data_IF_685378988663
#
_entry.id   IF_685378988663
#
_cell.length_a   1.000
_cell.length_b   1.000
_cell.length_c   1.000
_cell.angle_alpha   90.00
_cell.angle_beta   90.00
_cell.angle_gamma   90.00
#
_symmetry.space_group_name_H-M   'P 1'
#
loop_
_entity.id
_entity.type
_entity.pdbx_description
1 polymer ?
#
# COMPACT_ATOMS: atom_id res chain seq x y z
N UNK A 1 17.10 -46.92 16.60
CA UNK A 1 16.53 -47.51 17.84
C UNK A 1 15.94 -46.30 18.01
N UNK A 2 14.80 -46.42 18.40
CA UNK A 2 13.68 -46.78 19.14
C UNK A 2 13.69 -45.58 20.52
N UNK A 3 12.66 -44.69 21.10
CA UNK A 3 10.93 -44.94 20.73
C UNK A 3 10.81 -43.55 21.12
N UNK A 4 9.54 -42.92 20.74
CA UNK A 4 8.30 -42.97 20.85
C UNK A 4 7.53 -42.82 22.06
N UNK A 5 6.97 -41.63 22.66
CA UNK A 5 6.02 -41.64 23.62
C UNK A 5 4.79 -40.85 23.66
N UNK A 6 4.24 -40.04 22.87
CA UNK A 6 2.71 -39.24 23.13
C UNK A 6 2.12 -39.69 23.96
N UNK A 7 1.85 -38.65 25.12
CA UNK A 7 1.02 -38.99 25.86
C UNK A 7 -0.31 -38.36 25.67
N UNK A 8 -1.22 -39.32 25.89
CA UNK A 8 -2.95 -39.05 25.50
C UNK A 8 -2.97 -38.18 26.64
N UNK A 9 -3.63 -37.31 26.92
CA UNK A 9 -4.50 -36.68 27.96
C UNK A 9 -6.10 -36.91 27.92
N UNK A 10 -6.60 -37.69 28.65
CA UNK A 10 -7.70 -37.68 28.68
C UNK A 10 -9.03 -37.07 29.67
N UNK A 11 -9.50 -35.77 29.27
CA UNK A 11 -10.11 -35.02 30.06
C UNK A 11 -11.80 -35.82 30.44
N UNK A 12 -12.06 -36.36 31.71
CA UNK A 12 -13.28 -36.64 31.93
C UNK A 12 -14.37 -35.71 32.80
N UNK A 13 -14.88 -35.46 32.11
CA UNK A 13 -16.26 -34.24 32.10
C UNK A 13 -17.20 -35.06 32.96
N UNK A 14 -17.63 -34.98 34.53
CA UNK A 14 -18.99 -35.63 34.79
C UNK A 14 -20.10 -34.63 34.74
N UNK A 15 -20.97 -35.16 34.24
CA UNK A 15 -22.59 -34.32 34.04
C UNK A 15 -23.44 -34.55 34.62
N UNK A 16 -23.10 -34.26 36.13
CA UNK A 16 -24.66 -34.28 36.91
C UNK A 16 -26.03 -34.24 36.14
N UNK A 17 -26.94 -34.86 35.68
CA UNK A 17 -28.21 -34.96 35.30
C UNK A 17 -29.63 -35.14 36.68
N UNK A 18 -30.07 -34.32 37.08
CA UNK A 18 -31.11 -34.75 37.98
C UNK A 18 -31.96 -35.32 37.31
N UNK A 19 -32.80 -36.52 38.54
CA UNK A 19 -34.16 -37.48 37.66
C UNK A 19 -35.39 -36.63 37.27
N UNK A 20 -35.71 -36.50 36.62
CA UNK A 20 -37.50 -36.28 36.18
C UNK A 20 -37.95 -37.94 35.39
N UNK A 21 -39.25 -37.90 35.74
CA UNK A 21 -40.07 -39.40 35.32
C UNK A 21 -39.93 -39.33 33.97
N UNK A 22 -39.53 -40.48 33.23
CA UNK A 22 -40.20 -41.03 31.58
C UNK A 22 -41.16 -40.90 31.17
N UNK A 23 -41.44 -39.95 29.90
CA UNK A 23 -42.13 -39.86 28.99
C UNK A 23 -41.97 -41.14 27.95
N UNK A 24 -42.54 -42.40 27.96
CA UNK A 24 -42.42 -43.29 26.50
C UNK A 24 -42.05 -43.08 25.57
N UNK A 25 -40.75 -42.10 24.84
CA UNK A 25 -40.51 -42.19 23.73
C UNK A 25 -40.24 -43.38 22.74
N UNK A 26 -41.44 -43.60 22.02
CA UNK A 26 -41.78 -44.82 20.94
C UNK A 26 -40.20 -45.06 20.39
N UNK A 27 -39.78 -46.22 20.62
CA UNK A 27 -38.48 -46.46 19.93
C UNK A 27 -38.26 -46.63 18.67
N UNK A 28 -37.83 -45.73 18.49
CA UNK A 28 -37.16 -45.87 16.17
C UNK A 28 -36.40 -46.37 16.28
N UNK A 29 -36.10 -47.66 16.10
CA UNK A 29 -35.20 -48.41 15.78
C UNK A 29 -34.47 -47.70 14.84
N UNK A 30 -33.22 -47.71 15.33
CA UNK A 30 -32.02 -46.99 14.38
C UNK A 30 -32.05 -47.88 12.89
N UNK A 31 -32.75 -47.63 11.88
CA UNK A 31 -32.27 -48.14 10.25
C UNK A 31 -31.23 -48.06 10.18
N UNK A 32 -30.36 -48.45 9.94
CA UNK A 32 -29.41 -48.74 9.29
C UNK A 32 -29.06 -48.01 8.09
N UNK A 33 -28.16 -46.95 6.99
CA UNK A 33 -28.05 -46.44 6.14
C UNK A 33 -28.36 -47.42 4.95
N UNK A 34 -27.35 -48.68 5.13
CA UNK A 34 -27.55 -50.01 5.04
C UNK A 34 -28.92 -50.40 4.47
N UNK A 35 -30.02 -50.86 5.54
CA UNK A 35 -31.19 -51.08 4.88
C UNK A 35 -32.12 -50.33 4.69
N UNK A 36 -31.88 -49.32 4.70
CA UNK A 36 -32.90 -47.34 3.94
C UNK A 36 -31.85 -47.80 2.68
N UNK A 37 -30.75 -48.26 2.09
CA UNK A 37 -30.61 -48.53 0.69
C UNK A 37 -30.44 -49.54 0.20
N UNK A 38 -31.37 -50.48 0.79
CA UNK A 38 -31.65 -51.90 0.18
C UNK A 38 -30.64 -52.95 0.10
N UNK A 39 -29.10 -52.57 0.77
CA UNK A 39 -28.14 -53.63 0.63
C UNK A 39 -28.28 -54.66 1.55
N UNK A 40 -28.49 -55.65 1.41
CA UNK A 40 -28.37 -56.85 1.98
C UNK A 40 -27.61 -57.81 1.92
N UNK A 41 -26.83 -58.46 3.08
CA UNK A 41 -25.44 -59.05 3.63
C UNK A 41 -24.88 -59.62 2.72
N UNK A 42 -25.63 -60.19 1.35
CA UNK A 42 -24.94 -61.18 0.69
C UNK A 42 -24.51 -60.60 -0.65
N UNK A 43 -24.49 -59.28 -1.17
CA UNK A 43 -24.16 -59.16 -2.14
C UNK A 43 -22.42 -58.77 -2.23
N UNK A 44 -21.62 -59.44 -2.50
CA UNK A 44 -20.48 -59.31 -2.76
C UNK A 44 -20.06 -58.26 -3.75
N UNK A 45 -19.34 -56.93 -3.44
CA UNK A 45 -19.13 -56.22 -4.35
C UNK A 45 -18.66 -56.68 -5.58
N UNK A 46 -19.38 -56.12 -6.44
CA UNK A 46 -18.97 -56.56 -7.65
C UNK A 46 -17.65 -55.71 -7.91
N UNK A 47 -16.33 -56.52 -8.64
CA UNK A 47 -15.41 -56.57 -8.48
C UNK A 47 -15.25 -55.75 -9.45
N UNK A 48 -15.77 -55.41 -11.03
CA UNK A 48 -15.82 -54.33 -11.59
C UNK A 48 -15.93 -52.77 -11.73
N UNK A 49 -17.30 -53.17 -10.73
CA UNK A 49 -17.65 -51.70 -10.13
C UNK A 49 -16.58 -51.32 -9.48
N UNK A 50 -16.06 -51.61 -8.88
CA UNK A 50 -14.66 -51.38 -7.98
C UNK A 50 -13.83 -50.98 -8.50
N UNK A 51 -13.32 -51.98 -9.58
CA UNK A 51 -12.60 -51.11 -10.85
C UNK A 51 -12.72 -49.88 -11.28
N UNK A 52 -14.08 -49.92 -11.86
CA UNK A 52 -14.20 -48.69 -12.39
C UNK A 52 -14.85 -47.53 -11.92
N UNK A 53 -14.48 -47.60 -10.42
CA UNK A 53 -14.81 -46.84 -9.27
C UNK A 53 -13.25 -46.27 -9.00
N UNK A 54 -12.28 -46.96 -8.59
CA UNK A 54 -10.38 -47.09 -8.40
C UNK A 54 -10.03 -46.12 -10.20
N UNK A 55 -10.49 -46.39 -11.20
CA UNK A 55 -10.22 -45.69 -12.33
C UNK A 55 -10.72 -44.62 -12.34
N UNK A 56 -11.96 -44.02 -11.78
CA UNK A 56 -12.81 -42.80 -11.94
C UNK A 56 -11.90 -41.81 -10.73
N UNK A 57 -11.41 -42.74 -9.58
CA UNK A 57 -10.67 -41.80 -8.63
C UNK A 57 -9.47 -41.50 -9.09
N UNK A 58 -8.84 -42.20 -10.17
CA UNK A 58 -7.25 -42.18 -10.20
C UNK A 58 -7.55 -40.73 -11.30
N UNK A 59 -8.30 -40.83 -12.34
CA UNK A 59 -8.94 -40.09 -13.38
C UNK A 59 -8.80 -38.33 -12.95
N UNK A 60 -10.05 -38.20 -11.60
CA UNK A 60 -9.63 -37.33 -10.71
C UNK A 60 -8.60 -36.58 -10.32
N UNK A 61 -8.12 -37.40 -9.64
CA UNK A 61 -6.83 -37.19 -8.89
C UNK A 61 -5.66 -36.76 -9.58
N UNK A 62 -5.49 -37.36 -11.06
CA UNK A 62 -4.73 -36.63 -12.29
C UNK A 62 -5.04 -35.38 -12.80
N UNK A 63 -6.49 -35.45 -12.67
CA UNK A 63 -6.95 -34.20 -13.17
C UNK A 63 -6.54 -32.65 -12.15
N UNK A 64 -7.02 -33.14 -11.14
CA UNK A 64 -6.80 -32.14 -10.26
C UNK A 64 -4.72 -31.84 -9.92
N UNK A 65 -4.40 -32.81 -9.96
CA UNK A 65 -2.89 -32.45 -10.11
C UNK A 65 -2.51 -31.49 -11.51
N UNK A 66 -3.02 -32.10 -12.69
CA UNK A 66 -3.02 -31.13 -13.92
C UNK A 66 -3.61 -29.42 -13.67
N UNK A 67 -4.93 -29.35 -13.27
CA UNK A 67 -5.54 -28.13 -12.69
C UNK A 67 -4.21 -27.13 -11.69
N UNK A 68 -3.57 -28.25 -10.95
CA UNK A 68 -3.23 -27.51 -9.74
C UNK A 68 -1.43 -26.92 -10.02
N UNK A 69 -1.12 -27.87 -11.23
CA UNK A 69 0.01 -27.03 -12.32
C UNK A 69 -0.19 -26.25 -13.40
N UNK A 70 -1.23 -25.94 -13.53
CA UNK A 70 -2.13 -25.12 -14.62
C UNK A 70 -2.10 -23.50 -13.86
N UNK A 71 -2.32 -23.86 -12.50
CA UNK A 71 -2.77 -22.70 -11.92
C UNK A 71 -1.12 -22.09 -11.35
N UNK A 72 -0.15 -23.00 -11.16
CA UNK A 72 1.09 -22.65 -10.38
C UNK A 72 1.31 -22.10 -11.78
N UNK A 73 1.40 -22.80 -12.91
CA UNK A 73 2.35 -21.85 -14.06
C UNK A 73 1.25 -20.67 -14.17
N UNK A 74 0.25 -20.11 -14.47
CA UNK A 74 -0.57 -18.94 -13.75
C UNK A 74 0.42 -17.80 -13.14
N UNK A 75 0.23 -17.97 -11.80
CA UNK A 75 1.09 -17.81 -10.87
C UNK A 75 1.99 -17.45 -11.01
N UNK A 76 3.15 -17.98 -11.73
CA UNK A 76 4.18 -17.40 -11.62
C UNK A 76 4.34 -16.58 -13.35
N UNK A 77 3.61 -16.65 -14.01
CA UNK A 77 3.53 -16.19 -15.28
C UNK A 77 2.66 -14.71 -14.79
N UNK A 78 2.46 -14.40 -13.90
CA UNK A 78 2.10 -13.27 -13.01
C UNK A 78 3.20 -12.14 -12.62
N UNK A 79 3.85 -13.31 -11.57
CA UNK A 79 5.12 -13.15 -11.06
C UNK A 79 6.17 -12.47 -12.10
N UNK A 80 6.33 -13.05 -13.45
CA UNK A 80 7.09 -13.16 -14.64
C UNK A 80 6.73 -11.59 -14.78
N UNK A 81 5.40 -11.32 -15.28
CA UNK A 81 4.97 -10.13 -15.69
C UNK A 81 5.55 -8.95 -14.71
N UNK A 82 4.89 -9.17 -13.56
CA UNK A 82 5.63 -7.82 -12.74
C UNK A 82 6.98 -8.03 -12.48
N UNK A 83 7.52 -8.71 -12.15
CA UNK A 83 9.39 -8.47 -12.77
C UNK A 83 9.83 -7.92 -13.62
N UNK A 84 9.14 -8.15 -14.50
CA UNK A 84 9.13 -7.50 -15.94
C UNK A 84 8.81 -6.22 -16.27
N UNK A 85 7.74 -5.39 -15.59
CA UNK A 85 7.11 -4.06 -15.25
C UNK A 85 8.21 -3.54 -14.10
N UNK A 86 8.29 -4.10 -13.41
CA UNK A 86 9.57 -3.44 -12.28
C UNK A 86 10.75 -3.11 -12.78
N UNK A 87 11.53 -3.80 -13.81
CA UNK A 87 12.46 -3.86 -14.32
C UNK A 87 12.59 -2.30 -15.56
N UNK A 88 11.28 -2.61 -15.79
CA UNK A 88 11.14 -1.66 -17.12
C UNK A 88 10.65 -0.29 -16.38
N UNK A 89 10.39 0.18 -14.97
CA UNK A 89 10.37 1.40 -14.52
C UNK A 89 11.60 1.23 -14.01
N UNK A 90 12.20 0.23 -13.61
CA UNK A 90 14.08 0.86 -12.87
C UNK A 90 14.72 1.27 -13.93
N UNK A 91 14.31 0.93 -15.25
CA UNK A 91 15.46 1.24 -16.42
C UNK A 91 14.95 2.64 -17.28
N UNK A 92 13.56 3.05 -16.75
CA UNK A 92 13.23 4.57 -17.14
C UNK A 92 13.68 5.43 -16.09
N UNK A 93 13.53 5.48 -14.81
CA UNK A 93 14.16 5.82 -13.84
C UNK A 93 15.35 5.96 -13.93
N UNK A 94 16.43 5.10 -14.32
CA UNK A 94 17.53 5.05 -14.98
C UNK A 94 18.14 6.02 -15.80
N UNK A 95 17.28 5.56 -17.20
CA UNK A 95 16.61 7.04 -18.53
C UNK A 95 16.54 8.62 -17.91
N UNK A 96 15.59 8.65 -17.28
CA UNK A 96 15.12 10.01 -16.74
C UNK A 96 16.14 10.32 -15.49
N UNK A 97 16.79 9.71 -14.65
CA UNK A 97 18.16 10.29 -14.03
C UNK A 97 19.00 10.70 -15.06
N UNK A 98 19.47 10.01 -16.24
CA UNK A 98 20.33 10.32 -16.77
C UNK A 98 20.19 11.67 -17.67
N UNK A 99 18.91 11.64 -18.31
CA UNK A 99 18.32 12.82 -18.74
C UNK A 99 18.49 14.19 -17.99
N UNK A 100 18.16 14.32 -16.32
CA UNK A 100 18.07 15.24 -15.89
C UNK A 100 19.39 15.77 -15.45
N UNK A 101 20.64 14.61 -15.33
CA UNK A 101 22.16 15.08 -14.90
C UNK A 101 22.77 15.76 -16.31
N UNK A 102 22.05 15.22 -17.63
CA UNK A 102 22.42 15.94 -18.77
C UNK A 102 21.85 17.39 -19.22
N UNK A 103 20.56 17.92 -18.38
CA UNK A 103 20.04 18.73 -18.18
C UNK A 103 21.01 20.03 -17.32
N UNK A 104 20.94 19.07 -16.03
CA UNK A 104 21.56 20.31 -15.09
C UNK A 104 23.41 20.70 -15.67
N UNK A 105 23.86 19.38 -16.35
CA UNK A 105 25.25 20.17 -17.14
C UNK A 105 25.20 21.08 -18.18
N UNK A 106 23.65 21.05 -18.79
CA UNK A 106 23.69 22.11 -19.87
C UNK A 106 23.23 23.51 -19.24
N UNK A 107 22.25 23.43 -18.25
CA UNK A 107 21.89 25.01 -17.59
C UNK A 107 23.56 25.08 -16.99
N UNK A 108 24.53 24.50 -16.28
CA UNK A 108 25.51 24.53 -15.60
C UNK A 108 26.66 25.44 -16.69
N UNK A 109 26.80 25.13 -18.33
CA UNK A 109 27.21 25.87 -19.31
C UNK A 109 26.97 27.02 -19.74
N UNK A 110 25.44 27.07 -19.05
CA UNK A 110 24.76 28.06 -19.69
C UNK A 110 24.93 29.10 -18.61
N UNK A 111 25.04 28.71 -17.57
CA UNK A 111 25.66 29.57 -16.34
C UNK A 111 27.27 30.30 -16.26
N UNK A 112 27.80 29.31 -16.89
CA UNK A 112 29.29 29.71 -17.33
C UNK A 112 29.39 30.97 -18.20
N UNK A 113 28.55 30.62 -19.04
CA UNK A 113 28.78 31.75 -20.66
C UNK A 113 27.78 33.12 -20.06
N UNK A 114 26.99 32.89 -19.09
CA UNK A 114 26.43 34.37 -18.62
C UNK A 114 27.38 35.20 -17.77
N UNK A 115 27.98 34.33 -16.75
CA UNK A 115 29.15 35.22 -15.75
C UNK A 115 30.18 36.21 -16.69
N UNK A 116 30.31 36.01 -17.40
CA UNK A 116 31.66 36.64 -18.51
C UNK A 116 31.17 38.18 -19.04
N UNK A 117 29.77 38.32 -18.49
CA UNK A 117 29.28 39.33 -19.61
C UNK A 117 28.75 40.28 -18.18
N UNK A 118 28.57 39.71 -16.96
CA UNK A 118 27.74 40.87 -15.77
C UNK A 118 28.84 41.34 -14.91
N UNK A 119 30.36 41.77 -15.31
CA UNK A 119 31.50 42.66 -14.26
C UNK A 119 30.99 44.16 -14.96
N UNK A 120 29.52 44.77 -14.30
CA UNK A 120 29.14 45.82 -14.42
C UNK A 120 27.70 46.38 -14.14
N UNK A 121 27.67 46.69 -12.69
CA UNK A 121 26.78 47.65 -12.44
C UNK A 121 25.11 47.06 -11.47
N UNK A 122 25.57 47.41 -10.25
CA UNK A 122 25.34 48.05 -9.32
C UNK A 122 23.66 47.87 -8.85
N UNK A 123 23.18 46.66 -7.67
CA UNK A 123 21.87 47.13 -6.75
C UNK A 123 20.71 47.23 -6.84
N UNK A 124 19.80 46.39 -7.35
CA UNK A 124 18.45 46.19 -7.35
C UNK A 124 17.95 45.27 -6.53
N UNK A 125 17.14 45.18 -5.93
CA UNK A 125 16.09 44.14 -5.24
C UNK A 125 14.99 44.07 -6.27
N UNK A 126 15.04 42.87 -6.80
CA UNK A 126 14.07 42.60 -7.35
C UNK A 126 13.08 41.68 -6.53
N UNK A 127 12.26 42.01 -6.31
CA UNK A 127 11.01 41.17 -5.23
C UNK A 127 10.65 40.29 -6.14
N UNK A 128 10.89 39.11 -5.90
CA UNK A 128 10.52 37.89 -6.20
C UNK A 128 9.26 37.87 -6.15
N UNK A 129 7.78 37.74 -7.42
CA UNK A 129 6.99 37.60 -7.01
C UNK A 129 6.57 36.37 -6.62
N UNK A 130 6.12 36.62 -4.95
CA UNK A 130 5.37 35.62 -4.43
C UNK A 130 4.32 34.83 -4.96
N UNK A 131 4.55 33.11 -5.19
CA UNK A 131 3.60 32.69 -5.52
C UNK A 131 2.16 32.88 -4.08
N UNK A 132 0.95 32.90 -4.65
CA UNK A 132 0.04 32.21 -3.37
C UNK A 132 -0.87 31.27 -3.87
N UNK A 133 -0.27 30.05 -3.10
CA UNK A 133 -0.95 28.51 -3.21
C UNK A 133 -2.61 28.59 -2.51
N UNK A 134 -2.49 27.88 -3.98
CA UNK A 134 -4.29 27.31 -4.23
C UNK A 134 -4.67 26.43 -3.19
N UNK A 135 -5.35 27.05 -2.46
CA UNK A 135 -5.65 25.58 -0.84
C UNK A 135 -7.09 25.58 -1.12
N UNK A 136 -7.47 24.22 -1.57
CA UNK A 136 -8.90 23.77 -1.06
C UNK A 136 -9.21 23.34 0.47
N UNK A 137 -9.89 24.33 1.11
CA UNK A 137 -10.29 24.36 2.68
C UNK A 137 -11.78 23.76 2.52
N UNK A 138 -12.04 22.37 3.75
CA UNK A 138 -13.60 22.66 3.82
C UNK A 138 -14.02 22.55 5.39
N UNK A 139 -13.05 23.20 6.34
CA UNK A 139 -13.25 23.09 7.52
C UNK A 139 -12.79 24.65 8.22
N UNK A 140 -12.43 25.19 7.57
CA UNK A 140 -12.03 26.65 7.86
C UNK A 140 -10.29 26.94 7.32
N UNK A 141 -9.73 27.89 7.80
CA UNK A 141 -8.49 28.29 6.75
C UNK A 141 -7.18 27.31 7.29
N UNK A 142 -6.30 27.30 7.23
CA UNK A 142 -5.36 26.56 7.68
C UNK A 142 -4.75 27.53 8.52
N UNK A 143 -3.88 27.46 9.35
CA UNK A 143 -3.01 28.06 9.97
C UNK A 143 -2.06 29.34 9.50
N UNK A 144 -1.61 30.23 9.74
CA UNK A 144 -0.99 31.60 9.32
C UNK A 144 0.68 31.11 8.45
N UNK A 145 0.93 30.02 9.51
CA UNK A 145 2.09 29.36 9.37
C UNK A 145 2.03 28.65 8.42
N UNK A 146 1.49 27.42 8.03
CA UNK A 146 0.95 26.59 6.73
C UNK A 146 0.80 27.58 5.93
N UNK A 147 -0.12 28.33 5.98
CA UNK A 147 -0.02 29.57 4.68
C UNK A 147 1.30 29.95 4.19
N UNK A 148 1.70 30.38 4.51
CA UNK A 148 2.93 31.10 4.75
C UNK A 148 4.14 29.87 4.20
N UNK A 149 4.26 28.60 4.56
CA UNK A 149 4.98 27.61 4.11
C UNK A 149 4.10 26.94 2.82
N UNK A 150 3.52 26.82 2.41
CA UNK A 150 2.71 26.67 1.48
C UNK A 150 2.75 28.01 0.07
N UNK A 151 2.96 28.67 0.56
CA UNK A 151 3.20 30.24 -0.67
C UNK A 151 4.50 30.37 -0.54
N UNK A 152 5.37 29.97 -0.09
CA UNK A 152 7.23 29.83 0.29
C UNK A 152 7.23 28.48 -0.66
N UNK A 153 6.65 27.35 -0.46
CA UNK A 153 7.17 26.10 -1.81
C UNK A 153 6.30 26.31 -3.02
N UNK A 154 5.47 26.90 -3.14
CA UNK A 154 5.02 27.26 -4.76
C UNK A 154 5.42 28.20 -5.30
N UNK A 155 6.64 29.07 -4.54
CA UNK A 155 6.90 30.43 -5.21
C UNK A 155 8.61 29.81 -5.72
N UNK A 156 8.76 28.77 -4.72
CA UNK A 156 10.25 28.66 -4.58
C UNK A 156 10.40 26.80 -5.58
N UNK A 157 9.49 26.16 -5.39
CA UNK A 157 9.61 25.00 -6.50
C UNK A 157 9.02 24.98 -7.89
N UNK A 158 9.91 24.98 -8.66
CA UNK A 158 9.09 25.01 -10.38
C UNK A 158 7.99 23.57 -10.49
N UNK A 159 7.05 24.13 -11.16
CA UNK A 159 6.03 23.84 -11.44
C UNK A 159 4.90 23.36 -9.95
N UNK A 160 4.93 23.66 -8.83
CA UNK A 160 4.20 23.65 -7.71
C UNK A 160 3.19 24.72 -7.42
N UNK A 161 3.33 25.76 -8.13
CA UNK A 161 2.38 27.14 -8.47
C UNK A 161 1.22 26.71 -9.11
N UNK A 162 1.65 25.04 -10.36
CA UNK A 162 0.06 24.73 -11.12
C UNK A 162 -0.48 23.94 -10.34
N UNK A 163 -0.25 23.24 -9.04
CA UNK A 163 -1.15 22.28 -8.61
C UNK A 163 -1.97 22.79 -7.56
N UNK A 164 -3.09 21.83 -7.46
CA UNK A 164 -4.25 22.43 -6.13
C UNK A 164 -3.26 21.42 -4.65
N UNK A 165 -3.55 22.00 -3.50
CA UNK A 165 -3.39 21.74 -2.29
C UNK A 165 -4.39 21.49 -1.85
N UNK A 166 -4.66 20.42 -1.07
CA UNK A 166 -5.40 20.02 -0.01
C UNK A 166 -5.21 20.39 1.47
N UNK A 167 -6.11 21.16 1.97
CA UNK A 167 -5.98 21.96 3.16
C UNK A 167 -6.99 21.47 4.49
N UNK A 168 -7.72 22.07 4.87
CA UNK A 168 -8.59 21.50 6.28
C UNK A 168 -9.56 20.43 5.65
N UNK A 169 -9.60 19.46 6.52
CA UNK A 169 -11.47 18.84 6.17
C UNK A 169 -11.57 18.36 7.56
N UNK A 170 -13.01 17.94 7.60
CA UNK A 170 -13.07 16.69 8.72
C UNK A 170 -12.71 15.76 8.54
N UNK A 171 -12.00 14.75 9.47
CA UNK A 171 -11.45 13.82 9.67
C UNK A 171 -10.74 13.46 11.53
N UNK A 172 -11.34 12.02 11.26
CA UNK A 172 -11.10 11.57 12.93
C UNK A 172 -9.58 10.69 13.03
N UNK A 173 -8.58 11.07 12.06
CA UNK A 173 -7.96 9.30 11.53
C UNK A 173 -6.24 11.10 11.80
N UNK A 174 -6.52 12.26 11.58
CA UNK A 174 -5.29 12.76 11.67
C UNK A 174 -5.58 14.25 12.33
N UNK A 175 -5.96 14.01 13.59
CA UNK A 175 -6.83 15.41 14.93
C UNK A 175 -6.00 16.26 14.19
N UNK A 176 -4.76 15.80 14.66
CA UNK A 176 -3.75 17.27 14.79
C UNK A 176 -3.22 17.79 13.12
N UNK A 177 -3.52 16.86 12.22
CA UNK A 177 -3.01 17.33 10.47
C UNK A 177 -4.23 18.25 10.31
N UNK A 178 -4.89 17.87 9.06
CA UNK A 178 -5.76 18.10 8.00
C UNK A 178 -7.12 18.98 9.09
N UNK A 179 -7.89 18.33 9.97
CA UNK A 179 -8.65 18.87 10.71
C UNK A 179 -8.41 19.95 11.63
N UNK A 180 -7.22 20.40 12.31
CA UNK A 180 -6.37 21.70 13.11
C UNK A 180 -6.21 22.56 12.07
N UNK A 181 -5.61 22.80 11.16
CA UNK A 181 -4.90 23.09 9.91
C UNK A 181 -3.55 23.28 9.70
N UNK A 182 -3.09 21.90 10.23
CA UNK A 182 -1.80 21.69 10.65
C UNK A 182 -1.20 20.59 9.39
N UNK A 183 -1.95 20.54 8.38
CA UNK A 183 -1.26 19.46 6.83
C UNK A 183 -1.63 20.26 6.13
N UNK A 184 -1.16 20.25 4.91
CA UNK A 184 -1.53 19.39 3.49
C UNK A 184 -0.91 18.53 2.81
N UNK A 185 -1.96 18.24 1.64
CA UNK A 185 -1.56 17.68 0.44
C UNK A 185 -1.35 18.49 -0.84
N UNK A 186 -0.30 18.20 -1.12
CA UNK A 186 0.51 18.59 -2.62
C UNK A 186 0.34 17.47 -3.47
N UNK A 187 -0.71 17.97 -4.64
CA UNK A 187 -1.63 17.26 -5.62
C UNK A 187 -0.62 17.26 -6.49
N UNK A 188 0.28 16.36 -7.13
CA UNK A 188 1.10 16.21 -7.63
C UNK A 188 1.07 15.37 -9.05
N UNK A 189 -0.31 14.42 -8.57
CA UNK A 189 -1.17 13.43 -9.48
C UNK A 189 -0.11 12.23 -10.09
N UNK A 190 0.56 12.85 -11.30
CA UNK A 190 1.43 11.30 -11.88
C UNK A 190 2.61 12.14 -12.09
N UNK A 191 2.99 13.65 -11.35
CA UNK A 191 4.21 14.01 -12.02
C UNK A 191 4.80 13.70 -10.44
N UNK A 192 6.01 12.56 -10.25
CA UNK A 192 6.73 12.11 -9.04
C UNK A 192 7.67 13.01 -8.65
N UNK A 193 8.11 13.62 -10.14
CA UNK A 193 9.35 14.65 -9.95
C UNK A 193 9.06 15.79 -9.76
N UNK A 194 8.06 16.18 -9.62
CA UNK A 194 7.80 17.28 -8.91
C UNK A 194 7.54 17.35 -7.15
N UNK A 195 6.86 15.97 -7.32
CA UNK A 195 7.11 15.43 -5.85
C UNK A 195 7.84 15.17 -5.01
N UNK A 196 9.41 14.72 -5.49
CA UNK A 196 10.34 14.87 -5.19
C UNK A 196 11.02 16.26 -5.25
N UNK A 197 10.69 16.82 -5.99
CA UNK A 197 11.50 18.39 -6.09
C UNK A 197 10.61 19.17 -4.80
N UNK A 198 9.36 19.01 -4.08
CA UNK A 198 8.99 19.07 -3.46
C UNK A 198 8.85 18.34 -1.90
N UNK A 199 9.40 17.68 -1.78
CA UNK A 199 9.77 16.61 -0.91
C UNK A 199 11.44 17.19 -0.21
N UNK A 200 12.34 17.39 -1.15
CA UNK A 200 13.55 18.08 -1.17
C UNK A 200 13.70 19.28 -0.76
N UNK A 201 12.79 20.47 -1.23
CA UNK A 201 12.30 21.85 -0.48
C UNK A 201 12.34 21.46 0.55
N UNK A 202 11.01 20.95 1.35
CA UNK A 202 10.59 20.65 2.87
C UNK A 202 11.79 20.06 3.67
N UNK A 203 12.91 18.87 3.15
CA UNK A 203 13.93 19.06 3.83
C UNK A 203 14.69 19.71 3.60
N UNK A 204 15.53 20.24 2.89
CA UNK A 204 15.90 21.54 3.14
C UNK A 204 15.87 22.58 3.65
N UNK A 205 14.33 22.81 4.30
CA UNK A 205 13.94 24.16 4.90
C UNK A 205 13.13 23.69 6.11
N UNK A 206 13.45 21.98 6.83
CA UNK A 206 12.21 21.50 7.54
C UNK A 206 12.33 22.39 8.68
N UNK A 207 13.06 23.19 9.72
CA UNK A 207 12.82 24.15 10.54
C UNK A 207 12.05 25.07 10.21
N UNK A 208 12.53 25.72 9.37
CA UNK A 208 11.49 27.35 8.82
C UNK A 208 10.33 27.29 8.56
N UNK A 209 10.36 25.83 7.77
CA UNK A 209 8.53 25.60 7.47
C UNK A 209 7.93 25.44 8.77
N UNK A 210 8.88 24.75 9.37
CA UNK A 210 8.41 23.77 11.12
C UNK A 210 7.63 22.45 10.25
N UNK A 211 8.02 21.80 9.38
CA UNK A 211 8.01 20.45 9.26
C UNK A 211 7.74 19.40 10.58
N UNK A 212 6.69 19.08 11.01
CA UNK A 212 7.24 17.68 11.52
C UNK A 212 7.10 16.23 10.64
N UNK A 213 6.34 16.06 9.94
CA UNK A 213 6.49 15.10 9.22
C UNK A 213 6.16 14.76 8.09
N UNK A 214 6.96 13.92 6.76
CA UNK A 214 6.21 13.76 5.40
C UNK A 214 5.87 12.40 5.24
N UNK A 215 4.56 12.21 4.33
CA UNK A 215 4.24 11.11 3.52
C UNK A 215 4.41 11.30 2.14
N UNK A 216 5.42 10.19 1.31
CA UNK A 216 5.38 10.17 -0.12
C UNK A 216 5.60 8.65 -0.26
N UNK A 217 4.83 8.26 -1.43
CA UNK A 217 4.90 7.04 -2.03
C UNK A 217 5.01 6.23 -1.06
N UNK A 218 4.21 5.79 -0.01
CA UNK A 218 3.96 4.80 1.16
C UNK A 218 5.27 4.86 1.75
N UNK A 219 6.11 6.00 2.22
CA UNK A 219 6.97 6.11 2.98
C UNK A 219 6.62 7.50 3.86
N UNK A 220 6.92 7.32 4.91
CA UNK A 220 7.35 8.42 6.30
C UNK A 220 8.63 8.62 6.57
N UNK A 221 8.75 10.02 6.06
CA UNK A 221 9.63 10.86 7.15
C UNK A 221 9.56 11.11 8.18
N UNK A 222 10.52 11.27 9.87
CA UNK A 222 9.83 11.73 10.22
C UNK A 222 10.86 13.14 11.28
N UNK A 223 12.52 13.08 10.33
CA UNK A 223 13.05 14.27 10.59
C UNK A 223 13.59 14.73 9.20
N UNK A 224 14.16 15.52 9.19
CA UNK A 224 14.99 16.36 7.55
C UNK A 224 16.41 15.07 7.32
N UNK A 225 17.24 14.64 8.46
CA UNK A 225 18.06 13.88 8.09
C UNK A 225 17.61 12.34 8.24
N UNK A 226 16.27 12.19 8.79
CA UNK A 226 16.11 10.35 9.22
C UNK A 226 15.98 10.03 8.03
N UNK A 227 15.75 8.48 8.25
CA UNK A 227 15.55 7.56 6.88
C UNK A 227 14.21 7.62 6.98
N UNK A 228 13.51 6.99 5.74
CA UNK A 228 11.77 6.72 5.39
C UNK A 228 11.76 5.56 5.97
N UNK A 229 10.74 5.37 6.58
CA UNK A 229 10.29 4.52 6.71
C UNK A 229 8.64 3.67 6.05
N UNK A 230 8.78 3.02 5.54
CA UNK A 230 7.81 2.18 5.02
C UNK A 230 6.30 1.97 5.84
N UNK A 231 5.33 2.51 5.19
CA UNK A 231 4.24 2.32 6.08
C UNK A 231 3.48 1.30 5.57
N UNK A 232 2.14 0.63 6.23
CA UNK A 232 1.28 -0.37 5.99
C UNK A 232 0.93 0.33 4.39
N UNK A 233 0.24 -1.00 3.63
CA UNK A 233 -0.29 -0.64 2.51
C UNK A 233 -1.71 -0.63 3.17
N UNK A 234 -2.28 0.99 3.00
CA UNK A 234 -3.77 1.61 3.21
C UNK A 234 -4.76 1.40 2.08
N UNK A 235 -4.38 1.09 0.97
CA UNK A 235 -5.36 0.57 -0.31
C UNK A 235 -5.17 1.40 -1.69
N UNK A 236 -4.71 1.93 -1.99
CA UNK A 236 -5.05 3.03 -3.66
C UNK A 236 -4.05 3.78 -3.86
N UNK A 237 -4.03 4.13 -4.45
CA UNK A 237 -3.38 5.57 -4.88
C UNK A 237 -3.11 6.69 -3.40
N UNK A 238 -4.18 7.04 -3.38
CA UNK A 238 -4.04 8.40 -2.86
C UNK A 238 -3.94 7.93 -0.95
N UNK A 239 -4.81 6.68 -0.37
CA UNK A 239 -4.53 6.49 0.39
C UNK A 239 -3.03 5.82 0.84
N UNK A 240 -2.18 5.62 0.27
CA UNK A 240 -0.90 5.19 -0.02
C UNK A 240 0.31 6.02 -0.47
N UNK A 241 -0.40 7.55 -0.76
CA UNK A 241 0.48 8.83 -0.96
C UNK A 241 0.88 8.66 -2.03
N UNK A 242 1.12 8.57 -3.25
CA UNK A 242 1.69 7.85 -4.29
C UNK A 242 0.80 9.77 -5.61
N UNK A 243 -0.04 9.95 -5.15
CA UNK A 243 -0.85 11.27 -6.23
C UNK A 243 -0.21 12.63 -5.07
N UNK A 244 0.10 12.48 -4.20
CA UNK A 244 0.53 13.80 -3.45
C UNK A 244 1.39 13.87 -2.46
N UNK A 245 2.30 14.67 -1.72
CA UNK A 245 2.78 15.07 -0.85
C UNK A 245 2.43 15.47 0.40
N UNK A 246 2.09 14.49 1.25
CA UNK A 246 1.79 15.02 2.85
C UNK A 246 2.48 15.11 3.61
N UNK A 247 2.40 16.78 4.19
CA UNK A 247 2.99 17.46 4.61
C UNK A 247 2.57 17.90 6.25
N UNK A 248 2.80 17.13 7.63
CA UNK A 248 2.59 18.10 8.82
C UNK A 248 3.40 18.69 9.26
N UNK A 249 2.80 20.05 10.15
CA UNK A 249 3.71 21.11 10.10
C UNK A 249 3.16 21.51 12.14
N UNK A 250 4.61 21.84 13.02
CA UNK A 250 4.33 21.86 14.47
C UNK A 250 4.14 23.81 14.27
#
# INVERSE_FOLDING_TARGET
>A
MLLGVTATGAVLAHVLVGSAPAAPVAATEPVSVAAELGLSAQTAPDMTQLADLAASRSSREDQQAAAAAAQAAADQAVLDQQAAEAAAAEAAAAEAAAAAEAAAAAEAAAAASSSSSSAGSASASTAAVAGVAQIRNSAGPVSSRVQAAADAVVSNVPGADSITLGGTRPSATDPDGHPSGNALDYMVMTDEALGDAIVAYHRAHWDELGVEYLIWNQRMLSSAGGSWVMMEDRGGTTANHYDHVHVNYR
#
